data_IF_877146077302
#
_entry.id   IF_877146077302
#
_cell.length_a   1.000
_cell.length_b   1.000
_cell.length_c   1.000
_cell.angle_alpha   90.00
_cell.angle_beta   90.00
_cell.angle_gamma   90.00
#
_symmetry.space_group_name_H-M   'P 1'
#
loop_
_entity.id
_entity.type
_entity.pdbx_description
1 polymer ?
#
# COMPACT_ATOMS: atom_id res chain seq x y z
N UNK A 1 19.33 14.39 28.77
CA UNK A 1 17.86 14.12 29.69
C UNK A 1 17.02 13.39 29.65
N UNK A 2 17.15 12.47 28.87
CA UNK A 2 16.33 11.04 28.77
C UNK A 2 16.90 9.99 29.81
N UNK A 3 18.17 9.78 29.42
CA UNK A 3 19.34 8.85 29.94
C UNK A 3 18.87 8.34 31.85
N UNK A 4 18.14 9.01 32.56
CA UNK A 4 17.59 9.18 33.99
C UNK A 4 16.28 8.58 33.75
N UNK A 5 15.30 8.49 32.72
CA UNK A 5 13.74 7.78 33.42
C UNK A 5 14.00 6.51 33.32
N UNK A 6 13.12 6.23 34.72
CA UNK A 6 12.86 5.16 34.68
C UNK A 6 11.81 4.42 34.41
N UNK A 7 11.25 3.49 34.11
CA UNK A 7 10.02 2.17 34.01
C UNK A 7 9.80 1.11 34.31
N UNK A 8 9.23 0.99 35.50
CA UNK A 8 9.47 -0.41 36.32
C UNK A 8 11.11 -0.51 36.50
N UNK A 9 11.37 -1.91 36.87
CA UNK A 9 12.59 -1.83 37.61
C UNK A 9 13.82 -2.19 36.57
N UNK A 10 13.10 -1.85 35.27
CA UNK A 10 14.62 -2.48 34.31
C UNK A 10 14.46 -1.77 33.30
N UNK A 11 15.27 -1.74 32.31
CA UNK A 11 15.19 -0.90 31.11
C UNK A 11 14.18 -1.90 29.85
N UNK A 12 13.55 -0.75 29.50
CA UNK A 12 12.01 -1.46 28.44
C UNK A 12 12.52 -0.89 26.86
N UNK A 13 12.18 -1.53 26.18
CA UNK A 13 13.04 -1.09 24.66
C UNK A 13 11.97 0.61 24.59
N UNK A 14 10.76 0.68 24.82
CA UNK A 14 10.47 2.02 25.12
C UNK A 14 11.22 3.01 25.50
N UNK A 15 11.88 2.81 26.33
CA UNK A 15 12.65 3.76 26.84
C UNK A 15 14.37 3.87 25.83
N UNK A 16 14.35 3.21 25.34
CA UNK A 16 15.59 3.19 24.59
C UNK A 16 14.85 3.94 22.82
N UNK A 17 13.68 3.77 22.42
CA UNK A 17 12.78 4.38 21.32
C UNK A 17 12.36 6.01 21.76
N UNK A 18 12.07 6.42 23.03
CA UNK A 18 12.35 7.52 23.43
C UNK A 18 13.40 8.26 23.37
N UNK A 19 14.49 8.15 23.60
CA UNK A 19 15.65 8.72 23.64
C UNK A 19 15.88 8.49 22.48
N UNK A 20 16.03 7.59 21.32
CA UNK A 20 17.04 7.39 19.93
C UNK A 20 15.79 8.46 19.25
N UNK A 21 13.95 8.53 19.18
CA UNK A 21 13.30 9.38 18.58
C UNK A 21 13.61 10.85 18.77
N UNK A 22 13.55 11.31 20.02
CA UNK A 22 13.82 12.50 20.68
C UNK A 22 15.41 12.92 20.13
N UNK A 23 16.86 12.00 20.39
CA UNK A 23 17.89 12.79 19.71
C UNK A 23 17.96 13.04 18.39
N UNK A 24 17.04 11.59 17.27
CA UNK A 24 16.94 12.12 16.16
C UNK A 24 16.11 13.09 15.42
N UNK A 25 14.91 13.60 16.19
CA UNK A 25 14.42 14.77 15.80
C UNK A 25 15.16 16.14 16.17
N UNK A 26 16.00 15.91 17.46
CA UNK A 26 16.72 17.21 17.35
C UNK A 26 17.28 17.23 15.88
N UNK A 27 18.84 16.36 15.79
CA UNK A 27 19.78 16.50 14.94
C UNK A 27 19.32 16.96 13.64
N UNK A 28 17.58 15.87 13.78
CA UNK A 28 17.52 16.31 11.62
C UNK A 28 16.83 17.26 11.74
N UNK A 29 15.99 18.60 13.10
CA UNK A 29 15.79 19.75 12.81
C UNK A 29 16.80 20.63 12.97
N UNK A 30 18.15 20.68 13.43
CA UNK A 30 19.36 21.37 13.11
C UNK A 30 19.63 21.07 11.74
N UNK A 31 19.83 19.73 11.39
CA UNK A 31 20.36 19.78 9.80
C UNK A 31 19.86 20.79 9.05
N UNK A 32 18.14 20.56 9.31
CA UNK A 32 17.29 21.14 7.99
C UNK A 32 16.90 22.81 8.19
N UNK A 33 16.66 22.84 9.57
CA UNK A 33 16.62 24.54 10.03
C UNK A 33 18.50 25.23 9.62
N UNK A 34 19.31 24.52 10.21
CA UNK A 34 20.50 25.43 10.10
C UNK A 34 21.55 25.58 9.08
N UNK A 35 21.73 24.06 8.79
CA UNK A 35 21.89 23.62 7.63
C UNK A 35 21.86 24.17 6.21
N UNK A 36 20.04 23.00 6.20
CA UNK A 36 19.69 23.27 4.58
C UNK A 36 18.66 24.98 4.87
N UNK A 37 18.22 25.29 5.81
CA UNK A 37 18.16 26.92 6.03
C UNK A 37 16.04 27.00 5.81
N UNK A 38 15.75 25.64 5.95
CA UNK A 38 14.46 25.23 5.34
C UNK A 38 13.59 25.99 6.96
N UNK A 39 12.31 26.95 6.42
CA UNK A 39 11.41 27.78 7.14
C UNK A 39 11.64 27.19 8.25
N UNK A 40 10.49 25.69 8.67
CA UNK A 40 10.13 24.99 9.75
C UNK A 40 10.41 23.36 9.00
N UNK A 41 10.09 22.12 10.00
CA UNK A 41 10.46 21.25 9.78
C UNK A 41 8.96 20.55 10.49
N UNK A 42 8.29 19.88 9.25
CA UNK A 42 7.25 18.79 10.07
C UNK A 42 7.14 17.31 10.51
N UNK A 43 7.70 17.57 11.88
CA UNK A 43 8.24 15.93 12.26
C UNK A 43 7.21 15.27 12.25
N UNK A 44 5.58 15.22 12.16
CA UNK A 44 4.27 14.43 11.39
C UNK A 44 4.58 13.97 10.61
N UNK A 45 5.51 13.92 9.79
CA UNK A 45 5.61 13.17 8.46
C UNK A 45 6.72 11.97 8.74
N UNK A 46 7.14 11.55 9.66
CA UNK A 46 8.29 10.89 10.41
C UNK A 46 7.34 9.58 10.74
N UNK A 47 6.46 9.96 10.98
CA UNK A 47 5.40 8.90 11.99
C UNK A 47 5.03 7.76 10.93
N UNK A 48 4.53 6.55 11.40
CA UNK A 48 3.85 5.96 10.89
C UNK A 48 2.23 5.71 10.10
N UNK A 49 1.72 6.90 10.84
CA UNK A 49 0.24 7.16 10.83
C UNK A 49 -0.17 7.25 9.31
N UNK A 50 0.71 7.35 8.62
CA UNK A 50 0.27 7.35 7.22
C UNK A 50 0.01 5.89 6.53
N UNK A 51 1.14 5.07 6.55
CA UNK A 51 1.12 3.59 6.61
C UNK A 51 -0.42 3.19 7.22
N UNK A 52 -0.42 3.17 8.68
CA UNK A 52 -1.69 3.03 9.10
C UNK A 52 -2.78 2.98 8.50
N UNK A 53 -2.82 4.55 7.89
CA UNK A 53 -4.06 5.24 7.51
C UNK A 53 -4.33 4.35 6.31
N UNK A 54 -3.08 3.90 5.36
CA UNK A 54 -2.95 2.95 4.18
C UNK A 54 -3.98 1.37 4.45
N UNK A 55 -3.33 1.10 5.57
CA UNK A 55 -3.37 0.06 5.73
C UNK A 55 -4.95 -0.40 6.37
N UNK A 56 -5.97 1.05 7.41
CA UNK A 56 -6.94 1.18 7.32
C UNK A 56 -8.23 0.91 6.30
N UNK A 57 -7.65 2.03 4.98
CA UNK A 57 -7.97 1.28 3.71
C UNK A 57 -8.05 0.03 3.38
N UNK A 58 -7.28 -0.90 3.17
CA UNK A 58 -7.27 -1.73 2.55
C UNK A 58 -8.20 -2.86 3.76
N UNK A 59 -7.83 -2.78 4.63
CA UNK A 59 -8.58 -3.49 5.80
C UNK A 59 -10.08 -2.94 5.86
N UNK A 60 -10.85 -2.06 5.36
CA UNK A 60 -11.67 -1.92 5.45
C UNK A 60 -13.05 -2.50 4.63
N UNK A 61 -12.67 -3.52 3.78
CA UNK A 61 -13.68 -4.54 3.29
C UNK A 61 -13.44 -5.52 3.76
N UNK A 62 -12.22 -6.63 4.26
CA UNK A 62 -11.26 -7.80 4.82
C UNK A 62 -10.86 -7.01 6.02
N UNK A 63 -11.13 -7.40 7.11
CA UNK A 63 -10.23 -6.39 8.28
C UNK A 63 -8.70 -7.36 8.55
N UNK A 64 -9.26 -8.85 7.52
CA UNK A 64 -7.98 -9.57 7.72
C UNK A 64 -7.75 -10.18 5.73
N UNK A 65 -7.18 -9.07 5.01
CA UNK A 65 -7.36 -9.51 3.87
C UNK A 65 -6.05 -10.49 3.33
N UNK A 66 -6.40 -11.56 2.72
CA UNK A 66 -5.36 -12.26 2.33
C UNK A 66 -4.25 -11.24 1.34
N UNK A 67 -2.96 -12.37 0.87
CA UNK A 67 -1.82 -11.78 0.02
C UNK A 67 -2.31 -11.21 -0.79
N UNK A 68 -3.43 -11.92 -2.04
CA UNK A 68 -3.82 -11.47 -3.09
C UNK A 68 -4.41 -10.26 -3.05
N UNK A 69 -5.33 -10.33 -2.32
CA UNK A 69 -6.67 -9.23 -1.95
C UNK A 69 -5.56 -7.86 -1.55
N UNK A 70 -4.82 -8.40 -0.31
CA UNK A 70 -4.15 -6.64 -0.06
C UNK A 70 -3.35 -6.71 -1.58
N UNK A 71 -2.72 -7.24 -2.06
CA UNK A 71 -1.97 -6.68 -3.89
C UNK A 71 -2.88 -6.04 -4.49
N UNK A 72 -4.38 -6.88 -4.97
CA UNK A 72 -5.01 -6.03 -5.40
C UNK A 72 -5.67 -4.66 -4.67
N UNK A 73 -5.79 -4.69 -3.66
CA UNK A 73 -6.14 -3.55 -3.10
C UNK A 73 -5.34 -2.18 -2.73
N UNK A 74 -3.70 -2.22 -2.65
CA UNK A 74 -2.96 -2.05 -3.18
C UNK A 74 -2.34 -1.09 -4.60
N UNK A 75 -2.88 -1.98 -5.42
CA UNK A 75 -2.69 -1.76 -7.05
C UNK A 75 -3.96 -0.84 -7.12
N UNK A 76 -5.17 -1.09 -7.09
CA UNK A 76 -6.00 -0.16 -6.97
C UNK A 76 -6.13 1.53 -6.13
N UNK A 77 -5.65 1.18 -4.91
CA UNK A 77 -5.19 2.44 -3.78
C UNK A 77 -4.20 3.43 -5.31
N UNK A 78 -2.91 2.76 -5.13
CA UNK A 78 -2.11 3.56 -6.37
C UNK A 78 -2.70 3.70 -7.45
N UNK A 79 -3.19 3.08 -8.39
CA UNK A 79 -3.91 3.33 -9.40
C UNK A 79 -4.65 4.49 -9.12
N UNK A 80 -5.78 4.85 -8.48
CA UNK A 80 -6.55 5.95 -8.03
C UNK A 80 -5.95 7.18 -7.71
N UNK A 81 -4.90 6.98 -6.87
CA UNK A 81 -3.95 8.20 -6.51
C UNK A 81 -3.27 9.09 -7.58
N UNK A 82 -2.72 8.33 -8.88
CA UNK A 82 -2.67 8.81 -10.11
C UNK A 82 -3.72 9.63 -11.17
N UNK A 83 -5.23 8.55 -10.77
CA UNK A 83 -6.05 8.84 -11.95
C UNK A 83 -6.60 10.10 -11.43
N UNK A 84 -6.44 10.55 -10.16
CA UNK A 84 -7.30 11.87 -9.65
C UNK A 84 -6.66 13.04 -10.13
N UNK A 85 -7.49 13.60 -10.64
CA UNK A 85 -6.87 15.02 -11.23
C UNK A 85 -6.81 16.03 -10.26
N UNK A 86 -5.68 16.58 -10.16
CA UNK A 86 -4.94 17.55 -9.44
C UNK A 86 -5.67 18.80 -9.58
N UNK A 87 -6.74 19.46 -8.68
CA UNK A 87 -7.61 20.16 -8.68
C UNK A 87 -6.38 21.77 -8.94
N UNK A 88 -5.08 21.72 -7.96
CA UNK A 88 -4.66 22.70 -7.59
C UNK A 88 -2.91 22.81 -8.43
N UNK A 89 -2.91 21.85 -9.05
CA UNK A 89 -1.23 21.07 -8.98
C UNK A 89 -0.91 22.13 -10.49
N UNK A 90 0.88 22.29 -10.22
CA UNK A 90 1.28 22.76 -11.61
C UNK A 90 1.89 22.45 -12.52
N UNK A 91 0.93 20.78 -12.66
CA UNK A 91 1.40 19.96 -13.95
C UNK A 91 0.42 20.40 -14.82
N UNK A 92 0.75 21.03 -15.92
CA UNK A 92 0.49 21.07 -17.21
C UNK A 92 -0.47 19.27 -17.32
N UNK A 93 -2.02 19.57 -17.68
CA UNK A 93 -2.59 18.67 -17.92
C UNK A 93 -2.14 17.66 -18.96
N UNK A 94 -1.23 17.20 -19.41
CA UNK A 94 -0.58 16.21 -20.63
C UNK A 94 -0.36 14.96 -20.48
N UNK A 95 0.24 14.72 -19.61
CA UNK A 95 0.92 13.61 -19.33
C UNK A 95 -0.23 12.26 -19.14
N UNK A 96 -1.43 12.12 -18.41
CA UNK A 96 -2.02 11.35 -18.01
C UNK A 96 -3.64 10.83 -19.43
N UNK A 97 -3.50 12.00 -19.95
CA UNK A 97 -4.62 12.12 -21.48
C UNK A 97 -4.26 10.62 -22.32
N UNK A 98 -2.95 10.55 -22.66
CA UNK A 98 -2.85 9.47 -23.51
C UNK A 98 -3.20 7.80 -22.94
N UNK A 99 -3.58 8.07 -21.22
CA UNK A 99 -3.56 6.91 -20.66
C UNK A 99 -5.09 6.49 -21.17
N UNK A 100 -5.99 7.75 -20.64
CA UNK A 100 -7.57 7.97 -20.92
C UNK A 100 -7.61 7.42 -22.65
N UNK A 101 -6.73 8.24 -23.68
CA UNK A 101 -7.00 7.48 -24.80
C UNK A 101 -6.52 6.20 -24.93
N UNK A 102 -5.71 5.73 -24.79
CA UNK A 102 -5.58 4.14 -24.99
C UNK A 102 -6.18 3.21 -24.14
N UNK A 103 -7.49 3.52 -22.52
CA UNK A 103 -8.08 3.06 -22.29
C UNK A 103 -9.03 2.95 -23.22
N UNK A 104 -9.86 4.35 -23.93
CA UNK A 104 -11.03 4.30 -24.44
C UNK A 104 -10.85 3.48 -25.50
N UNK A 105 -9.02 3.91 -26.55
CA UNK A 105 -9.25 2.80 -27.93
C UNK A 105 -9.27 1.20 -27.49
N UNK A 106 -9.04 0.71 -26.48
CA UNK A 106 -9.46 -0.57 -26.34
C UNK A 106 -11.03 -0.86 -26.36
N UNK A 107 -11.48 -0.53 -25.86
CA UNK A 107 -13.19 -0.05 -25.98
C UNK A 107 -13.77 -0.03 -26.78
N UNK A 108 -13.54 0.47 -27.76
CA UNK A 108 -13.93 0.69 -29.56
C UNK A 108 -13.62 -0.63 -30.31
N UNK A 109 -12.97 -0.82 -29.76
CA UNK A 109 -12.42 -2.49 -30.44
C UNK A 109 -13.16 -3.63 -30.42
N UNK A 110 -13.60 -3.46 -29.44
CA UNK A 110 -14.98 -5.16 -29.17
C UNK A 110 -15.96 -4.58 -29.97
N UNK A 111 -15.87 -4.80 -31.52
CA UNK A 111 -16.61 -5.72 -32.24
C UNK A 111 -17.71 -6.46 -31.43
N UNK A 112 -19.23 -6.15 -31.78
CA UNK A 112 -19.83 -7.15 -31.12
C UNK A 112 -19.94 -8.58 -31.42
N UNK A 113 -19.17 -9.27 -30.43
CA UNK A 113 -20.04 -10.97 -30.59
C UNK A 113 -20.97 -11.32 -29.53
N UNK A 114 -22.02 -11.76 -30.35
CA UNK A 114 -23.41 -11.83 -29.23
C UNK A 114 -22.87 -12.96 -28.38
N UNK A 115 -23.24 -12.12 -26.84
CA UNK A 115 -22.89 -13.14 -25.62
C UNK A 115 -24.43 -13.93 -26.20
N UNK A 116 -23.99 -15.69 -25.61
CA UNK A 116 -25.09 -16.21 -25.06
C UNK A 116 -25.16 -15.89 -23.57
N UNK A 117 -26.64 -15.56 -22.60
CA UNK A 117 -26.53 -15.19 -21.83
C UNK A 117 -26.64 -16.04 -20.54
N UNK A 118 -25.46 -15.33 -19.64
CA UNK A 118 -24.98 -15.91 -18.21
C UNK A 118 -25.92 -15.11 -17.23
N UNK A 119 -27.08 -16.13 -17.37
CA UNK A 119 -27.95 -15.58 -15.81
C UNK A 119 -27.05 -16.21 -14.86
N UNK A 120 -26.79 -15.07 -14.45
CA UNK A 120 -26.42 -15.88 -12.25
C UNK A 120 -27.60 -16.83 -11.78
N UNK A 121 -27.81 -17.87 -11.86
CA UNK A 121 -28.70 -19.02 -11.62
C UNK A 121 -27.44 -19.71 -10.48
N UNK A 122 -28.18 -20.09 -9.47
CA UNK A 122 -28.06 -20.77 -8.78
C UNK A 122 -27.94 -21.98 -8.85
N UNK A 123 -27.00 -23.39 -8.87
CA UNK A 123 -27.07 -24.45 -8.21
C UNK A 123 -25.52 -25.44 -7.88
N UNK A 124 -25.11 -25.91 -7.13
CA UNK A 124 -25.01 -27.41 -6.63
C UNK A 124 -23.46 -27.95 -7.38
N UNK A 125 -22.72 -27.78 -6.01
CA UNK A 125 -22.00 -29.16 -6.01
C UNK A 125 -22.05 -30.23 -7.08
N UNK A 126 -21.24 -30.78 -7.70
CA UNK A 126 -21.09 -32.38 -7.57
C UNK A 126 -19.67 -32.60 -7.93
N UNK A 127 -18.96 -33.31 -7.07
CA UNK A 127 -17.65 -34.47 -7.15
C UNK A 127 -17.23 -34.84 -8.60
N UNK A 128 -16.24 -34.99 -8.90
CA UNK A 128 -15.58 -35.86 -9.24
C UNK A 128 -14.36 -36.23 -10.21
N UNK A 129 -13.30 -35.42 -9.72
CA UNK A 129 -11.91 -36.66 -10.13
C UNK A 129 -10.67 -35.88 -9.16
N UNK A 130 -10.14 -37.38 -9.18
CA UNK A 130 -9.25 -37.76 -7.93
C UNK A 130 -8.78 -39.05 -7.91
N UNK A 131 -7.60 -39.06 -8.16
CA UNK A 131 -6.12 -38.33 -7.43
C UNK A 131 -5.09 -38.84 -8.52
N UNK A 132 -4.07 -38.54 -9.05
CA UNK A 132 -2.81 -38.87 -8.56
C UNK A 132 -1.56 -38.72 -9.92
N UNK A 133 -0.46 -37.99 -9.36
CA UNK A 133 0.74 -37.73 -10.47
C UNK A 133 0.61 -36.12 -10.51
N UNK A 134 1.26 -35.78 -9.43
CA UNK A 134 2.64 -35.07 -9.44
C UNK A 134 2.87 -34.53 -7.77
N UNK A 135 2.57 -35.00 -6.46
CA UNK A 135 3.82 -34.85 -5.77
C UNK A 135 5.26 -34.80 -5.93
N UNK A 136 5.84 -33.27 -5.56
CA UNK A 136 7.49 -33.87 -4.99
C UNK A 136 8.20 -34.52 -5.31
N UNK A 137 9.43 -34.95 -6.10
CA UNK A 137 10.34 -35.00 -5.84
C UNK A 137 11.89 -33.90 -6.80
N UNK A 138 12.42 -33.81 -5.90
CA UNK A 138 13.83 -33.21 -5.90
C UNK A 138 14.02 -31.68 -5.55
N UNK A 139 14.71 -31.12 -5.00
CA UNK A 139 15.37 -31.76 -3.57
C UNK A 139 16.23 -30.24 -3.70
N UNK A 140 16.00 -30.34 -1.69
CA UNK A 140 17.42 -29.48 -1.07
C UNK A 140 18.29 -30.50 -0.70
N UNK A 141 19.63 -29.93 -1.64
CA UNK A 141 20.97 -29.99 -1.82
C UNK A 141 21.72 -29.70 -2.59
N UNK A 142 21.89 -28.63 -3.17
CA UNK A 142 23.88 -28.72 -3.06
C UNK A 142 24.35 -27.78 -2.77
#
# INVERSE_FOLDING_TARGET
MFLTMRIGDAWKPVQRGLVLTTTTALELQDFYLNTKKFGFVLLSRLSQDALENLFSMIRGKNPVPTPKEFKSALRMISAAQYFKPNKNGNYEAEDADFLFEYLKTRQSSSTKIDLPDFTYGSSLCDENVSPNQFIESKIFCN
#
